data_IF_679286299104
#
_entry.id   IF_679286299104
#
_cell.length_a   1.000
_cell.length_b   1.000
_cell.length_c   1.000
_cell.angle_alpha   90.00
_cell.angle_beta   90.00
_cell.angle_gamma   90.00
#
_symmetry.space_group_name_H-M   'P 1'
#
loop_
_entity.id
_entity.type
_entity.pdbx_description
1 polymer ?
#
# COMPACT_ATOMS: atom_id res chain seq x y z
N UNK A 1 -0.83 -68.17 -44.31
CA UNK A 1 -1.06 -66.75 -44.03
C UNK A 1 -0.16 -66.61 -42.58
N UNK A 2 0.05 -65.45 -42.90
CA UNK A 2 1.65 -64.97 -42.61
C UNK A 2 1.64 -65.05 -40.54
N UNK A 3 2.98 -64.72 -40.44
CA UNK A 3 3.67 -65.05 -39.26
C UNK A 3 3.71 -63.73 -38.24
N UNK A 4 3.17 -63.21 -36.73
CA UNK A 4 3.63 -62.65 -35.88
C UNK A 4 4.76 -62.38 -35.02
N UNK A 5 5.64 -61.86 -35.82
CA UNK A 5 6.96 -61.74 -35.10
C UNK A 5 7.34 -59.12 -35.00
N UNK A 6 7.87 -59.05 -33.90
CA UNK A 6 8.21 -57.51 -33.89
C UNK A 6 7.64 -56.62 -32.47
N UNK A 7 8.67 -56.77 -31.62
CA UNK A 7 9.52 -55.91 -31.10
C UNK A 7 8.69 -54.24 -31.01
N UNK A 8 9.23 -53.30 -29.97
CA UNK A 8 10.41 -53.44 -29.07
C UNK A 8 9.83 -52.23 -27.97
N UNK A 9 10.50 -51.91 -26.99
CA UNK A 9 10.34 -50.60 -26.04
C UNK A 9 9.44 -50.15 -25.01
N UNK A 10 9.69 -50.41 -23.49
CA UNK A 10 9.25 -49.55 -22.63
C UNK A 10 10.76 -48.88 -22.42
N UNK A 11 10.37 -47.34 -22.64
CA UNK A 11 11.56 -46.00 -22.23
C UNK A 11 10.71 -45.72 -21.15
N UNK A 12 11.58 -45.56 -20.00
CA UNK A 12 10.72 -44.62 -18.36
C UNK A 12 10.57 -43.40 -18.74
N UNK A 13 9.70 -42.85 -18.65
CA UNK A 13 8.95 -41.30 -18.57
C UNK A 13 9.74 -40.37 -17.90
N UNK A 14 10.69 -39.89 -18.32
CA UNK A 14 11.20 -38.45 -17.21
C UNK A 14 9.99 -37.84 -16.47
N UNK A 15 10.72 -37.89 -15.18
CA UNK A 15 9.65 -36.62 -14.21
C UNK A 15 10.78 -35.40 -15.13
N UNK A 16 9.92 -34.72 -15.73
CA UNK A 16 10.05 -32.99 -15.68
C UNK A 16 10.13 -31.95 -14.61
N UNK A 17 11.08 -31.53 -13.77
CA UNK A 17 11.23 -30.51 -13.68
C UNK A 17 10.38 -29.51 -13.35
N UNK A 18 9.20 -29.30 -12.84
CA UNK A 18 8.62 -28.17 -12.09
C UNK A 18 8.88 -27.97 -10.77
N UNK A 19 9.27 -28.13 -9.95
CA UNK A 19 9.91 -27.65 -8.76
C UNK A 19 11.06 -27.08 -8.92
N UNK A 20 12.13 -27.06 -9.76
CA UNK A 20 13.60 -26.69 -9.67
C UNK A 20 13.06 -24.94 -10.69
N UNK A 21 11.75 -24.89 -11.06
CA UNK A 21 11.62 -23.11 -11.57
C UNK A 21 10.61 -22.45 -10.03
N UNK A 22 9.96 -22.84 -9.75
CA UNK A 22 9.36 -22.39 -8.57
C UNK A 22 10.34 -22.03 -7.56
N UNK A 23 11.43 -23.21 -7.22
CA UNK A 23 12.05 -22.96 -5.98
C UNK A 23 12.78 -21.50 -6.48
N UNK A 24 13.44 -21.41 -7.41
CA UNK A 24 14.50 -20.75 -8.22
C UNK A 24 13.41 -18.86 -8.14
N UNK A 25 12.22 -19.03 -7.97
CA UNK A 25 11.75 -17.75 -8.53
C UNK A 25 11.06 -17.75 -7.06
N UNK A 26 11.31 -18.20 -5.64
CA UNK A 26 11.16 -18.46 -4.43
C UNK A 26 12.65 -17.06 -4.22
N UNK A 27 13.91 -18.36 -4.24
CA UNK A 27 14.83 -17.63 -4.26
C UNK A 27 15.27 -15.97 -4.27
N UNK A 28 15.16 -16.05 -5.75
CA UNK A 28 15.00 -14.90 -6.07
C UNK A 28 13.97 -13.50 -5.35
N UNK A 29 13.02 -14.11 -5.17
CA UNK A 29 12.33 -13.02 -4.50
C UNK A 29 12.50 -12.77 -3.17
N UNK A 30 13.00 -13.65 -2.39
CA UNK A 30 13.69 -13.87 -0.97
C UNK A 30 14.99 -12.46 -1.06
N UNK A 31 15.85 -12.95 -2.75
CA UNK A 31 16.84 -12.03 -3.03
C UNK A 31 16.44 -10.44 -2.72
N UNK A 32 15.52 -9.98 -3.53
CA UNK A 32 15.13 -9.23 -3.98
C UNK A 32 14.43 -8.30 -2.34
N UNK A 33 13.64 -9.14 -1.64
CA UNK A 33 12.91 -8.84 -0.46
C UNK A 33 14.33 -8.42 0.33
N UNK A 34 15.31 -8.69 0.57
CA UNK A 34 16.75 -8.66 1.16
C UNK A 34 17.18 -7.04 0.88
N UNK A 35 17.56 -7.02 -0.42
CA UNK A 35 18.18 -6.12 -1.12
C UNK A 35 16.96 -4.52 -1.21
N UNK A 36 15.61 -4.67 -0.91
CA UNK A 36 15.01 -3.44 -0.67
C UNK A 36 14.87 -3.51 0.91
N UNK A 37 14.97 -4.39 1.68
CA UNK A 37 15.29 -3.89 3.00
C UNK A 37 16.78 -3.23 3.53
N UNK A 38 17.48 -3.74 2.78
CA UNK A 38 18.64 -3.36 3.22
C UNK A 38 18.66 -1.58 2.93
N UNK A 39 18.10 -1.31 1.69
CA UNK A 39 17.59 -0.10 1.33
C UNK A 39 16.52 0.71 2.09
N UNK A 40 15.75 0.43 2.11
CA UNK A 40 15.24 1.33 3.87
C UNK A 40 15.89 1.67 5.19
N UNK A 41 16.93 0.26 5.44
CA UNK A 41 17.70 0.76 6.60
C UNK A 41 18.72 2.20 6.40
N UNK A 42 19.15 1.84 5.25
CA UNK A 42 20.05 3.26 4.83
C UNK A 42 19.58 4.61 4.60
N UNK A 43 18.13 4.18 3.97
CA UNK A 43 17.37 5.56 3.78
C UNK A 43 17.04 5.77 5.60
N UNK A 44 16.34 4.84 6.39
CA UNK A 44 16.52 5.51 7.76
C UNK A 44 17.46 6.18 8.68
N UNK A 45 18.40 5.27 8.51
CA UNK A 45 19.93 6.17 8.91
C UNK A 45 20.64 7.34 8.26
N UNK A 46 20.12 7.77 7.23
CA UNK A 46 20.48 8.84 6.54
C UNK A 46 19.29 10.28 6.74
N UNK A 47 17.66 9.51 7.53
CA UNK A 47 17.26 10.33 8.07
C UNK A 47 17.47 11.11 9.32
N UNK A 48 18.17 10.16 10.06
CA UNK A 48 18.88 10.71 11.75
C UNK A 48 19.69 11.85 11.32
N UNK A 49 20.23 12.07 10.02
CA UNK A 49 21.31 13.39 9.68
C UNK A 49 20.91 14.14 9.33
N UNK A 50 19.76 14.57 8.90
CA UNK A 50 19.04 16.12 8.01
C UNK A 50 18.10 16.75 9.24
N UNK A 51 18.96 16.61 10.04
CA UNK A 51 17.93 17.75 11.09
C UNK A 51 18.90 18.49 11.16
N UNK A 52 18.93 19.60 10.19
CA UNK A 52 20.01 21.10 10.23
C UNK A 52 19.69 21.46 9.41
N UNK A 53 18.76 22.48 9.66
CA UNK A 53 17.67 23.20 8.38
C UNK A 53 18.48 23.55 7.20
N UNK A 54 17.44 23.51 6.05
CA UNK A 54 17.56 24.45 4.95
C UNK A 54 16.27 24.42 4.38
N UNK A 55 15.58 25.89 3.97
CA UNK A 55 14.55 26.94 3.61
C UNK A 55 14.06 25.74 2.29
N UNK A 56 12.57 25.32 2.37
CA UNK A 56 12.37 24.65 1.28
C UNK A 56 11.03 25.10 0.76
N UNK A 57 11.04 26.27 0.68
CA UNK A 57 9.82 26.90 0.14
C UNK A 57 9.37 26.85 -1.65
N UNK A 58 10.41 26.87 -2.20
CA UNK A 58 10.62 26.87 -4.04
C UNK A 58 10.33 25.51 -4.63
N UNK A 59 10.66 24.18 -3.47
CA UNK A 59 10.12 22.83 -4.23
C UNK A 59 8.97 22.51 -4.04
N UNK A 60 8.65 23.12 -3.34
CA UNK A 60 6.68 22.17 -3.41
C UNK A 60 6.07 22.73 -4.58
N UNK A 61 6.14 24.24 -4.90
CA UNK A 61 5.44 25.03 -6.18
C UNK A 61 5.73 24.17 -7.36
N UNK A 62 6.93 23.43 -7.59
CA UNK A 62 7.68 23.13 -8.49
C UNK A 62 7.16 21.41 -9.13
N UNK A 63 6.62 20.84 -7.92
CA UNK A 63 6.08 19.39 -7.49
C UNK A 63 4.70 19.21 -7.99
N UNK A 64 4.02 20.72 -7.60
CA UNK A 64 2.45 20.31 -7.63
C UNK A 64 1.97 20.81 -9.32
N UNK A 65 3.14 21.63 -9.68
CA UNK A 65 2.59 21.99 -11.16
C UNK A 65 3.33 20.62 -12.01
N UNK A 66 4.37 20.14 -11.57
CA UNK A 66 4.49 18.63 -12.36
C UNK A 66 3.13 17.19 -12.47
N UNK A 67 2.82 17.37 -11.09
CA UNK A 67 1.59 16.46 -11.06
C UNK A 67 0.36 17.19 -11.31
N UNK A 68 -0.10 18.57 -11.67
CA UNK A 68 -0.86 18.67 -12.17
C UNK A 68 -1.25 18.84 -13.45
N UNK A 69 0.17 19.45 -14.06
CA UNK A 69 0.15 18.93 -15.92
C UNK A 69 0.63 17.77 -16.18
N UNK A 70 0.60 16.73 -15.58
CA UNK A 70 0.96 15.43 -15.45
C UNK A 70 -0.23 14.45 -16.23
N UNK A 71 -1.16 15.38 -15.29
CA UNK A 71 -2.87 14.65 -15.20
C UNK A 71 -3.12 14.73 -16.69
N UNK A 72 -2.75 15.95 -17.29
CA UNK A 72 -3.49 16.42 -18.35
C UNK A 72 -3.21 15.31 -19.55
N UNK A 73 -1.83 14.37 -19.52
CA UNK A 73 -1.70 13.27 -20.72
C UNK A 73 -1.49 12.56 -19.83
N UNK A 74 -2.16 10.83 -19.45
CA UNK A 74 -1.60 10.05 -18.78
C UNK A 74 -0.57 9.63 -19.69
N UNK A 75 -0.42 9.37 -20.76
CA UNK A 75 0.38 8.88 -21.77
C UNK A 75 2.18 9.17 -21.40
N UNK A 76 2.25 10.59 -21.41
CA UNK A 76 3.22 11.15 -21.17
C UNK A 76 4.05 10.88 -19.60
N UNK A 77 2.91 10.90 -19.06
CA UNK A 77 3.59 10.80 -17.47
C UNK A 77 3.61 9.22 -17.06
N UNK A 78 2.45 8.26 -18.08
CA UNK A 78 3.07 6.48 -17.60
C UNK A 78 4.88 6.69 -18.64
N UNK A 79 4.85 7.58 -19.30
CA UNK A 79 6.46 7.41 -20.15
C UNK A 79 7.80 7.57 -19.41
N UNK A 80 7.19 9.26 -18.69
CA UNK A 80 8.21 9.38 -17.88
C UNK A 80 8.65 8.63 -16.54
N UNK A 81 7.44 7.95 -16.03
CA UNK A 81 7.83 6.89 -14.56
C UNK A 81 8.33 5.92 -14.96
N UNK A 82 8.30 5.05 -16.12
CA UNK A 82 8.91 4.18 -16.74
C UNK A 82 10.20 4.12 -17.06
N UNK A 83 10.36 5.82 -17.70
CA UNK A 83 11.80 5.67 -17.43
C UNK A 83 12.65 6.25 -16.20
N UNK A 84 11.97 6.64 -15.38
CA UNK A 84 12.41 6.50 -14.30
C UNK A 84 12.63 5.61 -13.39
N UNK A 85 11.83 4.79 -13.82
CA UNK A 85 11.83 3.34 -12.92
C UNK A 85 12.65 1.96 -13.76
N UNK A 86 13.15 2.63 -15.16
CA UNK A 86 13.95 1.90 -15.57
C UNK A 86 15.65 2.12 -15.16
N UNK A 87 16.13 1.56 -14.29
CA UNK A 87 17.71 1.80 -14.01
C UNK A 87 18.81 1.49 -14.16
N UNK A 88 18.39 0.26 -15.50
CA UNK A 88 19.69 -0.35 -16.07
C UNK A 88 19.12 0.66 -17.95
N UNK A 89 17.92 1.10 -18.07
CA UNK A 89 18.08 1.88 -19.67
C UNK A 89 18.03 0.61 -20.44
N UNK A 90 17.58 -0.49 -20.24
CA UNK A 90 17.11 -1.54 -20.31
C UNK A 90 15.79 -1.91 -21.40
N UNK A 91 14.76 -0.45 -21.23
CA UNK A 91 13.92 -0.41 -21.94
C UNK A 91 12.75 -1.22 -22.07
N UNK A 92 12.94 -1.79 -20.67
CA UNK A 92 12.24 -3.17 -20.26
C UNK A 92 12.27 -3.18 -18.60
N UNK A 93 10.81 -3.12 -17.97
CA UNK A 93 10.85 -2.90 -16.47
C UNK A 93 10.76 -4.84 -16.02
N UNK A 94 11.75 -4.96 -14.97
CA UNK A 94 11.80 -6.35 -14.80
C UNK A 94 11.35 -6.04 -13.50
N UNK A 95 11.18 -7.43 -12.43
CA UNK A 95 9.86 -7.15 -11.48
C UNK A 95 11.02 -6.55 -10.12
N UNK A 96 12.04 -6.23 -10.14
CA UNK A 96 13.31 -5.96 -9.29
C UNK A 96 13.13 -4.55 -9.28
N UNK A 97 13.35 -3.75 -10.45
CA UNK A 97 13.17 -2.68 -11.01
C UNK A 97 11.80 -2.18 -10.70
N UNK A 98 10.80 -2.76 -10.92
CA UNK A 98 9.12 -2.47 -11.11
C UNK A 98 9.06 -2.10 -9.05
N UNK A 99 9.38 -3.43 -8.41
CA UNK A 99 9.40 -3.52 -7.27
C UNK A 99 9.81 -2.28 -6.56
N UNK A 100 10.86 -1.83 -6.81
CA UNK A 100 12.03 -0.84 -6.06
C UNK A 100 11.19 0.52 -6.30
N UNK A 101 10.47 0.66 -7.75
CA UNK A 101 9.87 2.17 -7.83
C UNK A 101 8.59 2.17 -7.02
N UNK A 102 8.07 1.11 -6.93
CA UNK A 102 6.83 0.98 -6.13
C UNK A 102 7.05 1.24 -4.65
N UNK A 103 8.16 0.48 -4.02
CA UNK A 103 8.52 0.61 -2.80
C UNK A 103 9.12 1.85 -2.37
N UNK A 104 9.45 2.93 -3.35
CA UNK A 104 10.11 3.94 -3.45
C UNK A 104 9.13 4.82 -3.02
N UNK A 105 8.04 4.46 -4.16
CA UNK A 105 6.76 5.60 -3.83
C UNK A 105 5.95 5.54 -2.66
N UNK A 106 5.66 3.96 -2.60
CA UNK A 106 5.08 4.23 -0.84
C UNK A 106 6.02 4.75 0.37
N UNK A 107 6.87 4.62 0.02
CA UNK A 107 7.88 5.29 1.45
C UNK A 107 8.31 6.93 1.39
N UNK A 108 7.61 7.48 -0.06
CA UNK A 108 7.93 8.59 0.03
C UNK A 108 6.63 9.16 0.35
N UNK A 109 5.40 8.64 -0.09
CA UNK A 109 4.26 9.36 0.20
C UNK A 109 3.94 8.97 1.79
N UNK A 110 4.04 7.51 2.27
CA UNK A 110 4.79 7.73 3.89
C UNK A 110 4.90 8.74 4.42
N UNK A 111 6.44 9.02 4.19
CA UNK A 111 7.05 10.25 4.48
C UNK A 111 6.14 11.46 4.57
N UNK A 112 5.66 11.79 3.49
CA UNK A 112 5.05 12.96 2.87
C UNK A 112 4.50 12.95 3.37
N UNK A 113 3.12 11.98 3.42
CA UNK A 113 1.83 12.31 4.05
C UNK A 113 2.23 12.40 6.29
N UNK A 114 3.31 11.64 7.20
CA UNK A 114 3.03 12.40 8.01
C UNK A 114 3.75 13.66 8.03
N UNK A 115 4.93 14.07 7.21
CA UNK A 115 5.35 15.90 7.22
C UNK A 115 4.25 16.79 7.07
N UNK A 116 3.45 16.36 6.24
CA UNK A 116 1.74 17.26 5.86
C UNK A 116 1.13 17.36 6.60
N UNK A 117 0.74 15.96 7.30
CA UNK A 117 -0.09 15.94 8.46
C UNK A 117 0.25 17.13 9.46
N UNK A 118 1.46 17.57 10.34
CA UNK A 118 1.85 18.43 10.94
C UNK A 118 1.64 19.68 10.55
N UNK A 119 2.07 19.91 9.57
CA UNK A 119 1.28 21.33 8.68
C UNK A 119 0.01 21.70 8.39
N UNK A 120 -0.54 20.83 8.33
CA UNK A 120 -2.36 20.85 8.25
C UNK A 120 -2.39 20.84 9.45
N UNK A 121 -2.10 19.52 10.50
CA UNK A 121 -2.66 19.94 12.40
C UNK A 121 -2.67 21.25 12.30
N UNK A 122 -1.29 21.88 12.46
CA UNK A 122 -0.96 23.31 12.60
C UNK A 122 -2.17 24.28 11.83
N UNK A 123 -1.86 23.67 10.85
CA UNK A 123 -2.48 24.95 9.94
C UNK A 123 -4.32 25.20 10.31
N UNK A 124 -5.14 23.74 11.17
CA UNK A 124 -6.42 23.49 11.46
C UNK A 124 -6.51 24.46 13.18
N UNK A 125 -5.73 23.90 13.78
CA UNK A 125 -5.47 24.09 15.12
C UNK A 125 -5.39 25.56 15.77
N UNK A 126 -6.30 26.07 15.46
CA UNK A 126 -6.07 27.47 15.43
C UNK A 126 -7.12 28.57 16.81
N UNK A 127 -8.38 27.61 17.08
CA UNK A 127 -9.28 28.87 17.56
C UNK A 127 -10.25 27.74 18.61
N UNK A 128 -9.53 27.16 20.09
CA UNK A 128 -8.22 28.02 20.43
C UNK A 128 -7.10 27.18 19.84
N UNK A 129 -6.31 27.52 19.80
CA UNK A 129 -4.54 26.40 19.79
C UNK A 129 -4.04 25.73 20.93
N UNK A 130 -4.70 24.63 20.94
CA UNK A 130 -4.84 23.81 22.16
C UNK A 130 -3.87 22.46 22.20
N UNK A 131 -3.35 22.54 20.68
CA UNK A 131 -3.05 21.11 20.54
C UNK A 131 -3.98 19.77 19.94
N UNK A 132 -4.82 19.98 19.79
CA UNK A 132 -6.33 19.06 19.30
C UNK A 132 -6.77 19.94 18.83
N UNK A 133 -6.97 18.78 17.27
CA UNK A 133 -7.84 19.26 16.09
C UNK A 133 -9.61 19.30 16.57
N UNK A 134 -10.47 20.06 16.77
CA UNK A 134 -11.86 19.87 16.97
C UNK A 134 -12.71 19.26 15.83
N UNK A 135 -13.41 18.90 15.38
CA UNK A 135 -14.30 18.41 14.34
C UNK A 135 -14.79 19.89 13.87
N UNK A 136 -14.96 21.10 14.64
CA UNK A 136 -15.59 22.40 14.16
C UNK A 136 -14.70 22.50 13.05
N UNK A 137 -13.69 22.76 13.91
CA UNK A 137 -12.15 23.40 13.20
C UNK A 137 -11.74 22.73 12.23
N UNK A 138 -11.99 21.05 11.80
CA UNK A 138 -12.07 20.52 10.84
C UNK A 138 -12.80 20.72 9.85
N UNK A 139 -14.05 20.80 10.10
CA UNK A 139 -15.38 21.31 9.36
C UNK A 139 -15.24 22.81 8.53
N UNK A 140 -15.12 23.57 9.30
CA UNK A 140 -14.97 24.63 9.06
C UNK A 140 -13.54 24.87 7.91
N UNK A 141 -12.61 24.48 8.14
CA UNK A 141 -11.47 24.05 7.35
C UNK A 141 -11.85 23.45 5.62
N UNK A 142 -13.20 22.28 5.79
CA UNK A 142 -13.13 21.55 4.52
C UNK A 142 -13.96 22.53 3.96
N UNK A 143 -14.91 23.68 4.53
CA UNK A 143 -15.55 24.05 3.47
C UNK A 143 -14.78 25.07 3.40
N UNK A 144 -14.16 25.67 3.79
CA UNK A 144 -13.38 26.78 3.26
C UNK A 144 -12.70 26.20 2.33
N UNK A 145 -12.04 25.07 1.99
CA UNK A 145 -11.12 24.37 0.83
C UNK A 145 -12.11 24.32 -0.37
N UNK A 146 -13.02 23.35 0.17
CA UNK A 146 -14.52 24.03 -1.21
C UNK A 146 -15.06 24.85 -1.14
N UNK A 147 -14.39 26.50 -1.30
CA UNK A 147 -14.63 27.73 -1.26
C UNK A 147 -16.14 28.10 -0.80
N UNK A 148 -16.76 27.74 0.28
CA UNK A 148 -17.69 28.34 0.73
C UNK A 148 -17.22 29.59 1.58
N UNK A 149 -18.12 30.59 1.63
CA UNK A 149 -18.11 31.65 2.54
C UNK A 149 -18.03 32.06 3.75
N UNK A 150 -16.90 32.99 4.35
CA UNK A 150 -16.83 32.61 5.60
C UNK A 150 -18.22 33.12 6.64
N UNK A 151 -19.21 33.66 6.01
CA UNK A 151 -20.60 34.04 6.77
C UNK A 151 -21.25 32.79 6.64
N UNK A 152 -21.14 31.86 5.56
CA UNK A 152 -21.61 30.73 5.35
C UNK A 152 -21.05 29.29 6.85
N UNK A 153 -20.03 29.59 6.98
CA UNK A 153 -18.75 28.92 7.86
C UNK A 153 -19.44 29.10 9.40
N UNK A 154 -19.37 30.28 9.19
CA UNK A 154 -19.75 30.80 10.58
C UNK A 154 -21.60 30.78 11.19
N UNK A 155 -22.08 30.68 10.14
CA UNK A 155 -23.34 30.47 10.40
C UNK A 155 -24.18 29.62 9.92
N UNK A 156 -23.46 28.17 9.75
CA UNK A 156 -24.21 27.05 9.18
C UNK A 156 -25.38 26.75 10.28
N UNK A 157 -26.48 26.00 9.91
CA UNK A 157 -27.31 25.48 10.18
C UNK A 157 -26.53 23.87 10.02
N UNK A 158 -26.53 22.96 11.33
CA UNK A 158 -25.94 21.38 10.90
C UNK A 158 -26.95 20.71 9.64
N UNK A 159 -27.94 21.28 8.96
CA UNK A 159 -28.50 20.33 8.19
C UNK A 159 -28.55 20.42 6.36
N UNK A 160 -27.07 21.58 6.21
CA UNK A 160 -26.37 21.64 5.39
C UNK A 160 -27.07 21.71 4.33
N UNK A 161 -28.31 22.51 3.43
CA UNK A 161 -29.67 21.99 2.68
C UNK A 161 -29.25 22.17 1.12
N UNK A 162 -28.37 23.22 0.76
CA UNK A 162 -27.96 23.93 0.22
C UNK A 162 -26.96 23.16 -0.43
N UNK A 163 -25.76 22.39 0.31
CA UNK A 163 -25.23 21.61 -0.19
C UNK A 163 -25.69 20.64 -1.22
N UNK A 164 -24.26 19.95 -2.00
CA UNK A 164 -24.69 18.83 -2.88
C UNK A 164 -24.18 17.74 -2.40
N UNK A 165 -25.51 16.61 -2.73
CA UNK A 165 -25.51 15.61 -1.96
C UNK A 165 -23.71 14.49 -1.90
N UNK A 166 -23.13 15.06 -2.73
CA UNK A 166 -21.61 14.58 -2.65
C UNK A 166 -21.05 15.03 -1.59
N UNK A 167 -21.09 16.23 -1.26
CA UNK A 167 -20.16 16.63 -0.81
C UNK A 167 -20.53 16.44 1.24
N UNK A 168 -22.34 16.23 0.85
CA UNK A 168 -23.16 16.01 2.02
C UNK A 168 -22.65 14.25 2.72
N UNK A 169 -22.05 13.61 1.39
CA UNK A 169 -21.81 12.22 1.97
C UNK A 169 -20.19 11.87 2.47
N UNK A 170 -19.27 13.31 1.62
CA UNK A 170 -17.81 12.76 2.15
C UNK A 170 -17.98 13.42 3.80
N UNK A 171 -18.51 14.51 4.38
CA UNK A 171 -19.11 15.23 5.51
C UNK A 171 -19.27 13.98 6.49
N UNK A 172 -20.08 13.37 5.75
CA UNK A 172 -21.03 12.08 6.55
C UNK A 172 -19.84 10.79 6.95
N UNK A 173 -18.66 10.72 5.98
CA UNK A 173 -17.89 9.81 5.77
C UNK A 173 -16.80 10.02 6.61
N UNK A 174 -16.32 11.46 6.70
CA UNK A 174 -15.26 12.08 7.47
C UNK A 174 -15.40 12.18 9.10
N UNK A 175 -16.98 11.97 9.46
CA UNK A 175 -16.96 12.20 10.82
C UNK A 175 -17.16 10.35 10.96
N UNK A 176 -17.45 10.14 10.22
CA UNK A 176 -17.51 8.06 10.73
C UNK A 176 -15.85 7.94 11.41
N UNK A 177 -15.11 8.47 10.22
CA UNK A 177 -13.73 7.70 10.68
C UNK A 177 -13.19 8.83 11.38
N UNK A 178 -13.45 10.08 11.88
CA UNK A 178 -12.89 10.50 12.88
C UNK A 178 -13.64 10.06 13.94
N UNK A 179 -14.42 9.47 14.41
CA UNK A 179 -15.22 9.08 15.31
C UNK A 179 -14.43 7.51 15.08
N UNK A 180 -13.80 6.61 14.57
CA UNK A 180 -13.25 5.73 14.61
C UNK A 180 -12.03 6.02 14.73
N UNK A 181 -11.25 6.97 14.29
CA UNK A 181 -10.04 7.62 15.15
C UNK A 181 -9.75 8.08 16.72
N UNK A 182 -11.04 8.86 16.80
CA UNK A 182 -11.16 9.33 18.49
C UNK A 182 -11.15 8.48 19.28
N UNK A 183 -9.97 7.77 20.23
CA UNK A 183 -10.31 7.34 21.05
C UNK A 183 -10.30 7.72 22.19
N UNK A 184 -9.58 9.51 22.70
CA UNK A 184 -9.82 9.83 23.84
C UNK A 184 -11.15 10.69 23.97
N UNK A 185 -11.54 11.33 23.09
CA UNK A 185 -12.76 12.26 22.81
C UNK A 185 -13.38 12.06 20.95
N UNK A 186 -14.61 12.49 21.60
CA UNK A 186 -15.41 12.10 20.03
C UNK A 186 -15.16 13.25 19.00
N UNK A 187 -14.63 14.24 19.88
CA UNK A 187 -15.13 15.47 19.28
C UNK A 187 -13.99 16.63 18.95
N UNK A 188 -12.38 15.28 19.29
CA UNK A 188 -10.79 16.27 18.83
C UNK A 188 -10.22 14.99 18.74
N UNK A 189 -9.18 15.38 18.37
CA UNK A 189 -8.65 14.13 17.45
C UNK A 189 -6.66 15.19 17.94
N UNK A 190 -5.90 14.75 18.40
CA UNK A 190 -4.63 14.47 18.98
C UNK A 190 -3.77 14.43 17.89
N UNK A 191 -2.76 14.93 17.31
CA UNK A 191 -2.01 14.94 16.21
C UNK A 191 -1.57 13.28 15.90
N UNK A 192 -1.38 12.58 16.46
CA UNK A 192 -1.11 11.24 16.24
C UNK A 192 -2.73 10.38 15.68
N UNK A 193 -3.64 11.04 16.18
CA UNK A 193 -5.18 10.22 15.87
C UNK A 193 -5.43 11.33 14.91
N UNK A 194 -5.31 12.35 14.73
CA UNK A 194 -5.39 13.27 13.17
C UNK A 194 -4.63 12.63 11.85
N UNK A 195 -3.57 11.96 12.26
CA UNK A 195 -3.06 11.10 11.46
C UNK A 195 -3.67 9.42 11.10
N UNK A 196 -4.08 9.05 11.90
CA UNK A 196 -5.06 7.98 12.09
C UNK A 196 -5.97 8.52 11.00
N UNK A 197 -7.02 9.55 10.79
CA UNK A 197 -8.07 9.82 10.66
C UNK A 197 -7.63 10.51 8.82
N UNK A 198 -6.81 10.89 8.53
CA UNK A 198 -6.08 11.47 7.14
C UNK A 198 -5.30 10.35 6.33
N UNK A 199 -4.53 9.83 6.89
CA UNK A 199 -3.51 8.89 6.48
C UNK A 199 -3.39 7.14 7.69
N UNK A 200 -4.04 6.68 7.63
CA UNK A 200 -4.35 5.30 8.38
C UNK A 200 -3.15 4.12 8.15
N UNK A 201 -2.73 4.42 6.71
CA UNK A 201 -1.73 3.44 6.66
C UNK A 201 -0.31 4.16 6.89
N UNK A 202 -0.32 5.45 7.07
CA UNK A 202 1.13 6.25 7.96
C UNK A 202 0.92 6.14 9.20
N UNK A 203 0.08 5.54 9.83
CA UNK A 203 -0.42 5.35 11.63
C UNK A 203 0.09 4.53 12.13
N UNK A 204 1.01 4.21 12.76
CA UNK A 204 1.39 3.40 14.13
C UNK A 204 0.32 2.76 14.65
N UNK A 205 -0.52 3.80 14.85
CA UNK A 205 -2.14 3.15 15.77
C UNK A 205 -2.92 2.40 14.99
N UNK A 206 -3.32 3.04 13.68
CA UNK A 206 -4.22 2.61 12.71
C UNK A 206 -3.28 0.96 12.63
N UNK A 207 -2.27 0.70 12.22
CA UNK A 207 -2.04 -0.62 12.04
C UNK A 207 -1.81 -1.46 13.01
N UNK A 208 -1.66 -1.25 14.94
CA UNK A 208 -2.19 -1.91 15.55
C UNK A 208 -3.37 -1.99 15.56
N UNK A 209 -4.40 -1.56 15.62
CA UNK A 209 -5.38 -1.82 15.30
C UNK A 209 -6.06 -3.00 14.41
N UNK A 210 -5.15 -2.71 13.32
CA UNK A 210 -5.36 -4.06 12.33
C UNK A 210 -4.49 -5.01 13.00
N UNK A 211 -3.55 -4.97 13.90
CA UNK A 211 -3.32 -5.85 14.14
C UNK A 211 -4.06 -6.83 15.36
N UNK A 212 -4.47 -6.14 16.32
CA UNK A 212 -6.08 -6.75 17.27
C UNK A 212 -7.00 -6.78 16.52
N UNK A 213 -7.36 -6.74 15.17
CA UNK A 213 -8.59 -7.16 14.61
C UNK A 213 -8.19 -8.59 13.62
N UNK A 214 -6.67 -8.81 13.53
CA UNK A 214 -5.95 -10.25 12.64
C UNK A 214 -6.36 -11.21 14.21
N UNK A 215 -6.28 -10.55 15.78
CA UNK A 215 -6.24 -11.39 16.96
C UNK A 215 -7.29 -11.95 17.21
N UNK A 216 -8.08 -11.01 17.05
CA UNK A 216 -10.21 -11.37 17.25
C UNK A 216 -10.39 -11.96 16.31
N UNK A 217 -10.37 -12.21 14.92
CA UNK A 217 -10.57 -12.83 13.72
C UNK A 217 -9.73 -14.69 13.80
N UNK A 218 -9.04 -14.43 14.15
CA UNK A 218 -7.87 -15.81 13.79
C UNK A 218 -7.15 -16.18 14.97
N UNK A 219 -7.01 -15.32 16.24
CA UNK A 219 -6.63 -16.52 17.18
C UNK A 219 -7.63 -16.93 18.03
N UNK A 220 -7.23 -18.49 18.20
CA UNK A 220 -8.63 -19.46 18.90
C UNK A 220 -8.19 -19.37 20.48
N UNK A 221 -7.11 -19.66 20.24
CA UNK A 221 -6.73 -19.70 21.86
C UNK A 221 -6.38 -18.92 23.08
N UNK A 222 -6.65 -17.47 22.27
CA UNK A 222 -6.43 -16.48 22.88
C UNK A 222 -5.30 -16.13 23.49
N UNK A 223 -4.21 -16.42 23.10
CA UNK A 223 -2.28 -16.33 23.29
C UNK A 223 -1.81 -15.20 22.85
N UNK A 224 -2.58 -13.84 22.31
CA UNK A 224 -2.09 -13.04 21.57
C UNK A 224 -0.81 -13.17 20.55
N UNK A 225 -0.99 -14.57 19.98
CA UNK A 225 0.09 -15.21 18.55
C UNK A 225 -0.69 -15.85 17.63
N UNK A 226 -0.46 -15.73 16.22
CA UNK A 226 -0.79 -16.56 15.65
C UNK A 226 -0.25 -17.59 15.40
N UNK A 227 -0.55 -19.16 15.25
CA UNK A 227 0.35 -20.08 14.68
C UNK A 227 0.27 -20.29 13.28
N UNK A 228 0.82 -20.62 12.71
CA UNK A 228 0.75 -21.12 11.19
C UNK A 228 -0.67 -21.72 10.57
N UNK A 229 -1.03 -22.47 11.32
CA UNK A 229 -2.31 -22.49 10.68
C UNK A 229 -3.84 -21.93 10.75
N UNK A 230 -3.06 -20.96 12.04
CA UNK A 230 -4.68 -19.81 11.93
C UNK A 230 -4.12 -19.14 11.13
N UNK A 231 -2.83 -18.52 10.78
CA UNK A 231 -2.33 -17.58 9.66
C UNK A 231 -3.02 -18.33 8.78
N UNK A 232 -2.83 -19.73 7.87
CA UNK A 232 -3.11 -19.95 6.71
C UNK A 232 -4.59 -19.67 6.43
N UNK A 233 -5.52 -20.08 7.76
CA UNK A 233 -6.99 -19.33 7.61
C UNK A 233 -7.44 -17.83 6.51
N UNK A 234 -6.18 -16.92 7.02
CA UNK A 234 -6.41 -15.64 6.44
C UNK A 234 -6.29 -15.57 5.08
N UNK A 235 -7.33 -14.88 4.13
CA UNK A 235 -6.97 -14.75 2.89
C UNK A 235 -5.97 -14.01 2.15
N UNK A 236 -5.55 -14.65 1.09
CA UNK A 236 -4.16 -14.43 0.21
C UNK A 236 -4.08 -12.69 0.26
N UNK A 237 -5.07 -12.11 -0.01
CA UNK A 237 -5.65 -11.15 -0.68
C UNK A 237 -5.15 -9.89 0.67
N UNK A 238 -4.33 -10.20 1.21
CA UNK A 238 -3.99 -8.94 2.16
C UNK A 238 -4.79 -8.84 3.96
N UNK A 239 -4.02 -9.15 4.41
CA UNK A 239 -4.22 -8.67 6.00
C UNK A 239 -4.88 -7.18 6.00
N UNK A 240 -6.16 -6.98 5.46
CA UNK A 240 -6.68 -5.72 5.66
C UNK A 240 -6.67 -4.87 4.62
N UNK A 241 -6.59 -5.26 3.65
CA UNK A 241 -7.04 -3.96 2.55
C UNK A 241 -7.47 -4.43 1.32
N UNK A 242 -8.07 -5.01 1.40
CA UNK A 242 -10.07 -5.18 0.19
C UNK A 242 -10.44 -6.70 0.97
N UNK A 243 -11.59 -5.95 1.08
CA UNK A 243 -12.81 -7.21 1.12
C UNK A 243 -13.45 -6.92 -0.11
N UNK A 244 -13.06 -6.63 -1.70
CA UNK A 244 -13.61 -6.63 -2.65
C UNK A 244 -13.67 -7.33 -3.75
N UNK A 245 -14.64 -8.52 -3.54
CA UNK A 245 -15.25 -9.26 -4.68
C UNK A 245 -14.37 -9.96 -5.96
N UNK A 246 -13.19 -9.25 -5.96
CA UNK A 246 -12.55 -10.35 -7.35
C UNK A 246 -12.22 -11.23 -6.80
N UNK A 247 -12.68 -12.51 -6.52
CA UNK A 247 -12.91 -13.51 -6.05
C UNK A 247 -12.58 -14.33 -7.36
N UNK A 248 -11.78 -14.48 -7.99
CA UNK A 248 -10.60 -15.31 -9.19
C UNK A 248 -9.50 -15.34 -8.88
N UNK A 249 -8.91 -15.29 -8.05
CA UNK A 249 -7.06 -15.65 -8.43
C UNK A 249 -6.81 -15.61 -7.03
N UNK A 250 -7.35 -16.72 -6.06
CA UNK A 250 -7.00 -17.43 -4.81
C UNK A 250 -5.45 -18.32 -5.25
N UNK A 251 -4.45 -17.87 -5.50
CA UNK A 251 -3.15 -18.18 -5.79
C UNK A 251 -2.38 -18.49 -4.49
N UNK A 252 -3.06 -19.69 -3.84
CA UNK A 252 -1.96 -19.82 -2.31
C UNK A 252 -3.38 -20.92 -1.81
N UNK A 253 -2.77 -22.41 -1.92
CA UNK A 253 -3.37 -23.03 -1.01
C UNK A 253 -2.66 -22.78 0.31
N UNK A 254 -3.67 -23.65 1.38
CA UNK A 254 -2.99 -23.18 2.67
C UNK A 254 -1.09 -23.69 2.94
N UNK A 255 -0.78 -24.35 2.18
CA UNK A 255 0.69 -25.00 2.06
C UNK A 255 1.19 -23.23 1.73
N UNK A 256 1.15 -22.78 0.53
CA UNK A 256 1.48 -21.42 0.08
C UNK A 256 1.36 -20.56 1.19
N UNK A 257 0.29 -20.17 1.98
CA UNK A 257 0.25 -19.37 3.28
C UNK A 257 1.15 -19.72 4.32
N UNK A 258 1.30 -21.09 4.43
CA UNK A 258 2.29 -21.75 5.42
C UNK A 258 3.46 -21.47 4.74
N UNK A 259 3.95 -21.01 3.34
CA UNK A 259 5.19 -20.95 3.34
C UNK A 259 5.79 -19.42 3.77
N UNK A 260 4.79 -18.33 3.30
CA UNK A 260 4.85 -17.12 3.41
C UNK A 260 5.22 -17.10 5.48
N UNK A 261 4.26 -17.51 5.88
CA UNK A 261 4.14 -17.46 7.08
C UNK A 261 5.64 -17.92 7.57
N UNK A 262 6.58 -18.99 7.54
CA UNK A 262 7.30 -19.23 7.60
C UNK A 262 8.66 -18.20 7.28
N UNK A 263 8.84 -17.45 6.34
CA UNK A 263 9.64 -17.12 5.47
C UNK A 263 9.82 -15.25 5.49
N UNK A 264 8.50 -14.90 5.62
CA UNK A 264 7.85 -13.69 5.87
C UNK A 264 7.27 -12.38 7.03
N UNK A 265 6.82 -13.50 7.81
CA UNK A 265 6.00 -13.46 9.37
C UNK A 265 6.80 -13.94 10.58
N UNK A 266 7.38 -15.01 10.64
CA UNK A 266 7.94 -15.67 11.65
C UNK A 266 9.52 -16.15 11.39
N UNK A 267 9.92 -13.95 11.38
CA UNK A 267 11.61 -14.23 11.84
C UNK A 267 12.01 -14.63 12.96
N UNK A 268 11.85 -14.52 13.87
CA UNK A 268 12.60 -15.94 15.36
C UNK A 268 12.01 -17.02 15.15
N UNK A 269 11.52 -17.86 14.07
CA UNK A 269 11.62 -19.24 13.69
C UNK A 269 10.83 -20.36 15.07
N UNK A 270 9.68 -19.42 15.54
CA UNK A 270 9.13 -20.19 16.55
C UNK A 270 7.46 -21.14 16.60
N UNK A 271 7.46 -20.91 15.89
CA UNK A 271 5.89 -21.19 14.80
C UNK A 271 5.31 -20.14 15.09
N UNK A 272 5.11 -19.36 15.50
CA UNK A 272 3.80 -18.12 15.92
C UNK A 272 4.69 -16.82 15.39
N UNK A 273 3.67 -16.26 15.19
CA UNK A 273 3.89 -14.53 14.68
C UNK A 273 2.77 -13.73 16.02
N UNK A 274 4.37 -13.14 16.80
CA UNK A 274 4.19 -12.54 17.49
C UNK A 274 3.39 -10.55 16.64
N UNK A 275 2.78 -9.98 18.41
CA UNK A 275 2.17 -8.74 17.62
C UNK A 275 3.22 -7.86 16.92
N UNK A 276 4.58 -7.84 17.37
CA UNK A 276 5.81 -7.05 16.42
C UNK A 276 5.47 -7.88 14.99
N UNK A 277 5.77 -8.95 14.62
CA UNK A 277 6.05 -9.80 13.42
C UNK A 277 5.28 -9.37 13.23
N UNK A 278 3.43 -9.36 12.96
CA UNK A 278 2.16 -9.44 12.40
C UNK A 278 2.48 -7.70 12.21
N UNK A 279 2.73 -6.51 13.09
CA UNK A 279 2.84 -5.27 12.96
C UNK A 279 3.89 -4.99 11.51
N UNK A 280 4.80 -5.71 11.61
CA UNK A 280 5.73 -5.57 10.46
C UNK A 280 5.23 -6.30 9.08
N UNK A 281 4.38 -6.88 8.86
CA UNK A 281 3.92 -7.66 8.11
C UNK A 281 3.10 -6.76 7.32
N UNK A 282 2.03 -6.51 8.32
CA UNK A 282 1.04 -5.31 7.93
C UNK A 282 1.55 -3.75 7.63
N UNK A 283 2.75 -3.76 7.70
CA UNK A 283 3.36 -2.39 7.49
C UNK A 283 3.54 -2.10 6.28
N UNK A 284 3.05 -1.12 5.22
CA UNK A 284 3.12 -0.79 3.86
C UNK A 284 4.49 -0.55 3.17
N UNK A 285 5.16 0.05 4.57
CA UNK A 285 6.43 -0.44 4.14
C UNK A 285 7.25 -1.38 4.00
N UNK A 286 7.08 -2.14 4.30
CA UNK A 286 7.62 -3.36 4.30
C UNK A 286 7.82 -3.92 2.43
N UNK A 287 8.95 -4.45 2.12
CA UNK A 287 9.32 -4.67 0.51
C UNK A 287 8.05 -5.48 -0.13
N UNK A 288 7.96 -6.47 0.74
CA UNK A 288 7.08 -7.38 0.36
C UNK A 288 5.66 -6.96 -0.80
N UNK A 289 5.05 -5.83 -0.01
CA UNK A 289 3.53 -5.52 -0.13
C UNK A 289 4.17 -4.68 -1.59
N UNK A 290 5.55 -4.08 -2.07
CA UNK A 290 5.94 -3.41 -3.57
C UNK A 290 6.00 -4.69 -4.32
N UNK A 291 6.80 -5.80 -3.54
CA UNK A 291 7.03 -7.10 -4.60
C UNK A 291 5.59 -7.49 -4.85
N UNK A 292 4.32 -7.71 -4.14
CA UNK A 292 3.63 -8.10 -4.49
C UNK A 292 2.89 -7.59 -5.36
N UNK A 293 2.46 -5.92 -5.47
CA UNK A 293 1.98 -5.25 -6.80
C UNK A 293 2.56 -5.30 -7.59
N UNK A 294 4.19 -5.24 -7.87
CA UNK A 294 5.01 -5.88 -9.05
C UNK A 294 4.65 -7.16 -9.56
N UNK A 295 4.20 -8.02 -9.49
CA UNK A 295 4.04 -9.02 -9.51
C UNK A 295 2.71 -8.88 -10.70
N UNK A 296 1.69 -8.48 -9.43
CA UNK A 296 0.29 -8.80 -9.50
C UNK A 296 0.18 -7.06 -11.29
N UNK A 297 1.33 -6.47 -11.26
CA UNK A 297 1.28 -5.76 -12.40
C UNK A 297 1.85 -6.18 -13.71
N UNK A 298 2.68 -7.05 -13.38
CA UNK A 298 3.81 -7.81 -14.73
C UNK A 298 2.45 -8.97 -14.78
N UNK A 299 1.64 -10.04 -14.41
CA UNK A 299 1.04 -11.00 -14.47
C UNK A 299 -0.45 -10.39 -15.22
N UNK A 300 -0.83 -9.34 -14.96
CA UNK A 300 -2.00 -8.68 -15.82
C UNK A 300 -1.64 -8.06 -17.29
N UNK A 301 -0.14 -7.42 -17.18
CA UNK A 301 0.27 -6.60 -18.66
C UNK A 301 1.15 -7.32 -19.28
N UNK A 302 2.00 -7.96 -18.88
CA UNK A 302 3.60 -9.06 -19.27
C UNK A 302 2.34 -9.93 -20.76
N UNK A 303 1.87 -9.31 -22.24
CA UNK A 303 1.81 -9.66 -23.19
C UNK A 303 1.86 -10.96 -24.12
N UNK A 304 3.69 -10.70 -23.74
CA UNK A 304 4.79 -11.32 -24.40
C UNK A 304 5.25 -12.67 -23.87
N UNK A 305 4.93 -12.99 -22.37
CA UNK A 305 5.35 -13.98 -21.71
C UNK A 305 6.49 -13.88 -20.84
N UNK A 306 7.46 -12.90 -21.26
CA UNK A 306 8.81 -12.64 -20.92
C UNK A 306 9.12 -12.63 -19.59
N UNK A 307 8.44 -12.02 -18.60
CA UNK A 307 8.75 -11.55 -17.16
C UNK A 307 9.07 -10.27 -16.82
N UNK A 308 8.75 -9.63 -17.79
CA UNK A 308 9.26 -7.78 -17.74
C UNK A 308 8.11 -7.17 -18.76
N UNK A 309 8.33 -5.58 -18.55
CA UNK A 309 7.39 -5.14 -19.27
C UNK A 309 7.68 -4.02 -19.96
N UNK A 310 7.45 -4.15 -21.24
CA UNK A 310 7.81 -2.88 -21.60
C UNK A 310 7.18 -1.84 -22.35
N UNK A 311 7.18 -0.77 -22.62
CA UNK A 311 6.42 0.48 -23.00
C UNK A 311 4.90 0.39 -23.40
N UNK A 312 5.05 -0.44 -24.70
CA UNK A 312 3.64 -0.42 -24.90
C UNK A 312 2.76 -1.71 -23.91
N UNK A 313 3.23 -2.57 -23.65
CA UNK A 313 2.23 -3.09 -22.51
C UNK A 313 1.52 -2.33 -21.61
N UNK A 314 2.76 -1.54 -21.06
CA UNK A 314 2.36 -0.89 -19.97
C UNK A 314 0.76 0.90 -20.48
N UNK A 315 0.97 0.71 -21.29
CA UNK A 315 0.32 1.84 -22.37
C UNK A 315 -0.80 1.36 -22.97
N UNK A 316 -0.63 -0.56 -22.85
CA UNK A 316 -1.96 -0.88 -23.18
C UNK A 316 -3.41 -1.15 -21.94
N UNK A 317 -2.44 -1.36 -21.05
CA UNK A 317 -3.01 -1.16 -19.56
C UNK A 317 -2.98 0.00 -18.84
N UNK A 318 -3.13 1.29 -19.45
CA UNK A 318 -3.04 2.27 -18.83
C UNK A 318 -3.96 2.68 -17.46
N UNK A 319 -5.24 2.16 -17.93
CA UNK A 319 -6.14 2.42 -16.11
C UNK A 319 -6.03 1.47 -15.36
N UNK A 320 -4.96 0.32 -15.82
CA UNK A 320 -4.12 -0.31 -14.69
C UNK A 320 -3.08 0.46 -13.67
N UNK A 321 -2.36 0.86 -14.34
CA UNK A 321 -1.00 1.75 -14.14
C UNK A 321 -1.47 2.60 -13.34
N UNK A 322 -2.45 3.66 -13.79
CA UNK A 322 -2.92 5.20 -13.09
C UNK A 322 -3.54 4.64 -11.94
N UNK A 323 -3.95 3.71 -11.43
CA UNK A 323 -4.63 3.34 -10.11
C UNK A 323 -4.01 2.79 -9.37
N UNK A 324 -2.51 2.31 -9.93
CA UNK A 324 -1.63 1.14 -9.33
C UNK A 324 -0.51 2.03 -8.27
N UNK A 325 0.20 1.52 -7.10
CA UNK A 325 1.06 2.13 -6.51
C UNK A 325 2.01 2.50 -7.37
N UNK A 326 2.07 2.30 -8.39
CA UNK A 326 3.36 2.72 -9.20
C UNK A 326 3.30 4.52 -9.32
N UNK A 327 1.92 5.12 -9.50
CA UNK A 327 1.56 6.27 -10.26
C UNK A 327 0.88 6.98 -9.18
N UNK A 328 0.27 6.65 -8.57
CA UNK A 328 -1.49 7.18 -7.60
C UNK A 328 -1.00 6.04 -6.24
N UNK A 329 -0.35 6.36 -5.09
CA UNK A 329 -0.27 6.06 -4.35
C UNK A 329 -1.28 6.09 -3.10
N UNK A 330 -1.49 7.04 -2.65
CA UNK A 330 -2.68 8.24 -2.15
C UNK A 330 -3.94 7.94 -2.58
N UNK A 331 -4.64 7.86 -3.87
CA UNK A 331 -5.67 7.16 -4.15
C UNK A 331 -5.65 5.43 -4.03
N UNK A 332 -4.55 4.71 -4.54
CA UNK A 332 -4.62 3.35 -4.00
C UNK A 332 -4.62 2.75 -2.74
N UNK A 333 -3.93 3.85 -1.63
CA UNK A 333 -4.57 3.54 -0.43
C UNK A 333 -6.07 4.31 0.26
N UNK A 334 -6.07 5.15 -0.44
CA UNK A 334 -7.51 5.75 -0.13
C UNK A 334 -8.62 4.88 -0.64
N UNK A 335 -8.74 4.12 -1.84
CA UNK A 335 -9.56 3.06 -2.22
C UNK A 335 -9.13 1.74 -1.11
N UNK A 336 -8.34 1.56 -0.83
CA UNK A 336 -7.86 0.09 -0.24
C UNK A 336 -8.38 0.31 1.52
N UNK A 337 -8.10 1.66 2.30
CA UNK A 337 -8.33 1.72 3.88
C UNK A 337 -10.09 2.13 3.30
N UNK A 338 -10.70 1.85 2.43
CA UNK A 338 -11.91 2.99 2.15
C UNK A 338 -13.01 2.57 3.55
#
# INVERSE_FOLDING_TARGET
MYPSHLYNRNVPLKSLSITNEKDKESSMMDNLFFELEAVTMDKKDLAKYKDAGIDHRDDESIQEVEEAENRENPRTLLEDIFRRADTDDNQLLDIQELAKWIHTKITEHITRAMRENVGLFTAIDNNPRNGEVSWEEYHAYFLRSHGFSESYINSHDKKHSEMSRSLKENIMRDRARWAEAARNDPEKLALDEFLAFTHPESSHRALLQMVEDLFEKFDRDGDEQLTEDEFSDLPSDGVGLDLREDRQQSIGGSEDRRKEFRHLIDKNKNGKADRTELLMYIDPRNPRHAIQEAQHLITLSDTNVDGKLDLPEILSKMDLFLGSKMVDTERSFHDEFR
#
